data_IF_119071006680
#
_entry.id   IF_119071006680
#
_cell.length_a   1.000
_cell.length_b   1.000
_cell.length_c   1.000
_cell.angle_alpha   90.00
_cell.angle_beta   90.00
_cell.angle_gamma   90.00
#
_symmetry.space_group_name_H-M   'P 1'
#
loop_
_entity.id
_entity.type
_entity.pdbx_description
1 polymer ?
#
# COMPACT_ATOMS: atom_id res chain seq x y z
N UNK A 1 -12.32 -21.56 -14.31
CA UNK A 1 -12.02 -21.34 -12.74
C UNK A 1 -13.38 -20.32 -12.10
N UNK A 2 -13.45 -20.87 -11.10
CA UNK A 2 -15.31 -20.22 -10.67
C UNK A 2 -14.29 -19.76 -9.33
N UNK A 3 -13.94 -18.46 -9.13
CA UNK A 3 -13.63 -17.23 -8.28
C UNK A 3 -14.72 -17.56 -7.23
N UNK A 4 -14.40 -18.08 -5.70
CA UNK A 4 -15.06 -18.05 -4.73
C UNK A 4 -15.11 -16.59 -4.02
N UNK A 5 -16.20 -16.08 -3.45
CA UNK A 5 -16.26 -14.73 -2.96
C UNK A 5 -15.88 -15.07 -1.28
N UNK A 6 -15.65 -16.45 -0.77
CA UNK A 6 -14.59 -16.48 0.04
C UNK A 6 -13.18 -16.66 0.13
N UNK A 7 -12.75 -16.57 -1.14
CA UNK A 7 -10.82 -16.59 -1.23
C UNK A 7 -10.25 -15.35 -0.76
N UNK A 8 -8.87 -15.48 -0.05
CA UNK A 8 -8.20 -14.66 0.32
C UNK A 8 -7.57 -13.74 -1.36
N UNK A 9 -7.25 -12.43 -0.63
CA UNK A 9 -6.74 -11.76 -2.11
C UNK A 9 -5.40 -12.28 -3.13
N UNK A 10 -4.87 -13.56 -2.17
CA UNK A 10 -3.85 -14.20 -2.92
C UNK A 10 -4.27 -15.32 -3.46
N UNK A 11 -5.43 -15.89 -2.98
CA UNK A 11 -6.30 -17.16 -3.84
C UNK A 11 -6.50 -16.66 -4.52
N UNK A 12 -7.13 -15.42 -4.89
CA UNK A 12 -8.31 -14.75 -6.13
C UNK A 12 -6.91 -14.82 -6.67
N UNK A 13 -5.61 -14.20 -7.29
CA UNK A 13 -4.83 -14.03 -8.33
C UNK A 13 -4.05 -15.48 -8.17
N UNK A 14 -4.44 -16.55 -7.29
CA UNK A 14 -3.18 -18.09 -7.25
C UNK A 14 -1.96 -17.98 -7.31
N UNK A 15 -1.43 -16.84 -6.23
CA UNK A 15 -0.08 -16.70 -5.73
C UNK A 15 -0.23 -16.71 -4.17
N UNK A 16 0.71 -17.60 -4.23
CA UNK A 16 1.32 -17.63 -3.01
C UNK A 16 1.34 -16.58 -1.80
N UNK A 17 0.63 -16.79 -0.31
CA UNK A 17 0.48 -15.87 0.74
C UNK A 17 1.70 -15.95 1.29
N UNK A 18 2.60 -14.54 0.63
CA UNK A 18 3.60 -14.02 0.94
C UNK A 18 4.05 -12.80 0.86
N UNK A 19 5.03 -12.34 1.69
CA UNK A 19 5.22 -10.99 1.66
C UNK A 19 5.81 -10.53 0.24
N UNK A 20 6.85 -11.26 -0.25
CA UNK A 20 7.64 -11.85 -1.03
C UNK A 20 6.94 -11.91 -2.44
N UNK A 21 6.37 -10.73 -3.10
CA UNK A 21 5.40 -10.76 -4.16
C UNK A 21 6.11 -10.47 -5.58
N UNK A 22 5.94 -11.21 -7.20
CA UNK A 22 6.28 -10.68 -8.01
C UNK A 22 5.16 -10.10 -8.15
N UNK A 23 5.26 -8.81 -7.95
CA UNK A 23 4.64 -7.97 -9.03
C UNK A 23 4.16 -7.87 -10.23
N UNK A 24 5.36 -8.19 -11.11
CA UNK A 24 4.62 -8.40 -12.80
C UNK A 24 3.17 -9.96 -12.70
N UNK A 25 4.12 -10.71 -11.86
CA UNK A 25 2.90 -12.22 -12.10
C UNK A 25 1.65 -11.67 -11.56
N UNK A 26 1.33 -10.77 -10.31
CA UNK A 26 0.57 -10.09 -10.17
C UNK A 26 -0.16 -9.01 -10.73
N UNK A 27 0.30 -8.42 -12.02
CA UNK A 27 0.27 -7.57 -12.82
C UNK A 27 -0.63 -8.55 -14.07
N UNK A 28 -0.24 -9.48 -14.53
CA UNK A 28 -0.45 -10.18 -15.59
C UNK A 28 -1.64 -11.31 -14.76
N UNK A 29 -1.96 -11.67 -14.19
CA UNK A 29 -2.80 -12.37 -13.25
C UNK A 29 -4.20 -11.40 -13.44
N UNK A 30 -4.09 -9.87 -12.70
CA UNK A 30 -5.11 -9.06 -12.84
C UNK A 30 -5.35 -8.70 -14.13
N UNK A 31 -4.98 -8.62 -15.20
CA UNK A 31 -5.32 -8.26 -16.68
C UNK A 31 -6.33 -9.44 -17.00
N UNK A 32 -5.70 -10.78 -16.66
CA UNK A 32 -6.18 -11.47 -17.13
C UNK A 32 -7.57 -12.09 -16.29
N UNK A 33 -7.63 -11.80 -15.40
CA UNK A 33 -9.02 -11.93 -14.78
C UNK A 33 -9.88 -10.71 -15.10
N UNK A 34 -9.47 -9.38 -15.05
CA UNK A 34 -10.17 -8.14 -15.61
C UNK A 34 -10.75 -8.82 -16.84
N UNK A 35 -9.99 -9.29 -17.85
CA UNK A 35 -10.66 -9.45 -19.09
C UNK A 35 -11.56 -10.59 -19.34
N UNK A 36 -11.55 -11.83 -17.74
CA UNK A 36 -12.67 -12.38 -17.65
C UNK A 36 -14.37 -11.85 -17.21
N UNK A 37 -14.02 -10.91 -16.20
CA UNK A 37 -15.28 -10.26 -15.61
C UNK A 37 -15.96 -9.00 -16.41
N UNK A 38 -14.97 -8.67 -17.30
CA UNK A 38 -15.42 -7.42 -18.16
C UNK A 38 -16.73 -7.24 -18.34
N UNK A 39 -17.38 -5.76 -18.11
CA UNK A 39 -18.65 -6.25 -18.06
C UNK A 39 -19.64 -5.92 -19.79
N UNK A 40 -18.69 -5.76 -20.70
CA UNK A 40 -19.34 -6.36 -21.97
C UNK A 40 -19.55 -7.70 -22.14
N UNK A 41 -18.72 -8.55 -22.12
CA UNK A 41 -18.94 -9.69 -21.78
C UNK A 41 -20.45 -10.51 -21.03
N UNK A 42 -21.05 -9.62 -20.09
CA UNK A 42 -22.05 -10.07 -19.55
C UNK A 42 -23.71 -8.94 -20.17
N UNK A 43 -23.25 -8.09 -21.27
CA UNK A 43 -23.96 -7.54 -22.08
C UNK A 43 -25.12 -7.97 -22.34
N UNK A 44 -25.22 -9.16 -22.82
CA UNK A 44 -26.22 -10.20 -22.95
C UNK A 44 -27.06 -11.29 -22.08
N UNK A 45 -26.29 -10.80 -20.71
CA UNK A 45 -26.59 -11.59 -19.73
C UNK A 45 -27.91 -11.84 -18.56
N UNK A 46 -28.08 -12.17 -17.87
CA UNK A 46 -28.90 -12.26 -16.93
C UNK A 46 -28.66 -11.16 -16.20
N UNK A 47 -29.90 -10.11 -15.39
CA UNK A 47 -29.53 -9.06 -14.21
C UNK A 47 -28.44 -9.66 -13.43
N UNK A 48 -28.90 -10.68 -13.05
CA UNK A 48 -28.05 -11.51 -11.81
C UNK A 48 -26.58 -11.70 -11.86
N UNK A 49 -26.19 -12.54 -13.53
CA UNK A 49 -24.80 -12.33 -14.09
C UNK A 49 -24.15 -11.02 -14.08
N UNK A 50 -24.61 -10.13 -14.73
CA UNK A 50 -24.46 -8.90 -14.72
C UNK A 50 -24.49 -8.34 -13.44
N UNK A 51 -24.64 -8.43 -12.09
CA UNK A 51 -24.46 -8.37 -10.86
C UNK A 51 -23.03 -8.55 -10.06
N UNK A 52 -23.15 -10.45 -10.54
CA UNK A 52 -21.99 -10.68 -10.28
C UNK A 52 -21.05 -10.60 -10.83
N UNK A 53 -20.81 -10.05 -11.85
CA UNK A 53 -19.97 -9.78 -12.58
C UNK A 53 -19.19 -8.51 -12.00
N UNK A 54 -19.67 -7.17 -12.15
CA UNK A 54 -19.41 -6.31 -11.53
C UNK A 54 -18.94 -6.29 -9.69
N UNK A 55 -20.11 -7.12 -9.25
CA UNK A 55 -18.82 -7.40 -7.69
C UNK A 55 -17.81 -8.51 -7.99
N UNK A 56 -17.48 -9.40 -8.49
CA UNK A 56 -15.95 -9.46 -8.95
C UNK A 56 -15.16 -8.23 -9.52
N UNK A 57 -15.32 -7.84 -10.23
CA UNK A 57 -14.66 -7.18 -10.61
C UNK A 57 -14.22 -6.16 -9.70
N UNK A 58 -15.04 -5.19 -8.78
CA UNK A 58 -14.78 -5.20 -7.56
C UNK A 58 -13.38 -6.05 -6.61
N UNK A 59 -14.16 -6.76 -6.53
CA UNK A 59 -12.97 -7.85 -5.69
C UNK A 59 -11.77 -7.78 -6.46
N UNK A 60 -11.53 -8.12 -7.58
CA UNK A 60 -10.25 -8.60 -8.14
C UNK A 60 -9.30 -6.91 -8.40
N UNK A 61 -10.32 -5.64 -8.23
CA UNK A 61 -9.21 -4.60 -8.19
C UNK A 61 -8.59 -4.02 -6.56
N UNK A 62 -10.04 -4.80 -5.99
CA UNK A 62 -9.44 -4.02 -4.37
C UNK A 62 -8.64 -5.45 -3.78
N UNK A 63 -8.16 -6.87 -4.72
CA UNK A 63 -7.38 -7.45 -4.31
C UNK A 63 -5.74 -7.11 -4.94
N UNK A 64 -6.08 -6.65 -5.77
CA UNK A 64 -4.67 -6.04 -6.27
C UNK A 64 -4.20 -4.68 -5.99
N UNK A 65 -5.51 -3.66 -5.45
CA UNK A 65 -4.79 -2.50 -5.01
C UNK A 65 -4.01 -2.90 -3.29
N UNK A 66 -4.46 -3.44 -2.81
CA UNK A 66 -4.22 -3.98 -1.41
C UNK A 66 -2.71 -5.10 -1.71
N UNK A 67 -2.63 -5.97 -2.48
CA UNK A 67 -1.62 -6.98 -3.04
C UNK A 67 -0.11 -6.29 -3.63
N UNK A 68 -0.80 -5.05 -4.32
CA UNK A 68 0.10 -4.06 -5.50
C UNK A 68 1.41 -3.44 -4.24
N UNK A 69 0.79 -2.48 -3.40
CA UNK A 69 1.00 -1.70 -2.40
C UNK A 69 1.96 -2.81 -1.14
N UNK A 70 3.31 -2.55 -1.02
CA UNK A 70 3.94 -3.16 0.18
C UNK A 70 3.14 -2.90 1.85
N UNK A 71 2.81 -1.91 2.21
CA UNK A 71 2.08 -1.21 3.23
C UNK A 71 0.95 -2.06 3.37
N UNK A 72 0.01 -2.22 2.53
CA UNK A 72 -1.46 -3.08 2.27
C UNK A 72 -0.93 -4.26 2.40
N UNK A 73 0.02 -4.78 1.69
CA UNK A 73 0.26 -6.19 1.40
C UNK A 73 0.52 -6.36 3.19
N UNK A 74 1.70 -6.42 3.47
CA UNK A 74 2.10 -6.39 4.91
C UNK A 74 1.27 -6.53 6.35
N UNK A 75 0.22 -5.04 6.12
CA UNK A 75 -1.21 -5.13 6.53
C UNK A 75 -1.87 -6.44 6.93
N UNK A 76 -2.38 -6.59 5.26
CA UNK A 76 -3.10 -7.75 4.70
C UNK A 76 -2.49 -9.37 5.32
N UNK A 77 -1.28 -9.25 5.39
CA UNK A 77 -0.72 -10.69 5.93
C UNK A 77 -1.22 -10.77 7.35
N UNK A 78 -0.88 -9.73 8.34
CA UNK A 78 -0.98 -9.75 9.58
C UNK A 78 -2.34 -9.88 9.84
N UNK A 79 -3.41 -9.16 9.11
CA UNK A 79 -4.70 -9.62 9.60
C UNK A 79 -4.92 -11.24 9.23
N UNK A 80 -4.75 -11.69 8.39
CA UNK A 80 -4.84 -13.15 7.56
C UNK A 80 -4.07 -13.85 9.00
N UNK A 81 -3.24 -13.74 9.45
CA UNK A 81 -2.23 -14.20 10.85
C UNK A 81 -3.12 -13.88 12.27
N UNK A 82 -4.71 -13.22 11.86
CA UNK A 82 -4.96 -13.02 13.05
C UNK A 82 -4.94 -11.32 13.95
N UNK A 83 -4.17 -10.52 13.22
CA UNK A 83 -3.40 -9.23 14.07
C UNK A 83 -5.04 -9.01 13.62
N UNK A 84 -5.79 -7.86 14.60
CA UNK A 84 -6.64 -6.65 14.44
C UNK A 84 -5.38 -5.33 14.23
N UNK A 85 -6.04 -4.43 13.68
CA UNK A 85 -5.88 -3.10 13.52
C UNK A 85 -7.12 -2.52 13.70
N UNK A 86 -6.78 -1.58 14.71
CA UNK A 86 -7.89 -0.26 14.97
C UNK A 86 -7.72 0.92 14.89
N UNK A 87 -7.53 1.64 13.41
CA UNK A 87 -6.99 2.89 12.98
C UNK A 87 -7.30 3.88 13.56
N UNK A 88 -8.38 3.41 14.05
CA UNK A 88 -8.85 5.01 14.67
C UNK A 88 -8.23 5.04 16.45
N UNK A 89 -7.98 3.84 17.32
CA UNK A 89 -7.22 4.41 18.54
C UNK A 89 -6.10 3.91 18.04
N UNK A 90 -5.50 3.28 17.72
CA UNK A 90 -3.87 2.78 17.52
C UNK A 90 -3.05 3.30 16.96
N UNK A 91 -2.46 4.32 17.00
CA UNK A 91 -1.40 5.31 16.40
C UNK A 91 -0.13 5.07 17.09
N UNK A 92 0.88 4.78 16.64
CA UNK A 92 2.03 4.56 17.08
C UNK A 92 2.28 5.92 18.19
N UNK A 93 2.85 5.54 19.51
CA UNK A 93 3.15 6.47 20.89
C UNK A 93 4.86 6.43 21.14
N UNK A 94 5.67 5.88 20.28
CA UNK A 94 6.84 6.26 20.04
C UNK A 94 7.36 7.52 20.10
N UNK A 95 7.69 8.25 20.93
CA UNK A 95 8.22 9.61 20.94
C UNK A 95 9.39 9.90 20.29
N UNK A 96 10.35 8.73 20.04
CA UNK A 96 11.37 9.45 19.15
C UNK A 96 11.53 8.92 18.06
N UNK A 97 10.16 8.76 16.99
CA UNK A 97 9.72 8.32 16.08
C UNK A 97 8.53 9.61 15.48
N UNK A 98 8.22 9.67 16.90
CA UNK A 98 7.25 10.70 16.49
C UNK A 98 7.83 12.51 16.10
N UNK A 99 8.81 12.42 16.85
CA UNK A 99 10.01 13.78 17.16
C UNK A 99 10.33 13.49 15.27
N UNK A 100 11.33 12.68 14.76
CA UNK A 100 11.27 12.08 13.57
C UNK A 100 10.61 12.46 12.53
N UNK A 101 9.39 12.30 12.98
CA UNK A 101 8.37 12.67 11.65
C UNK A 101 8.30 14.28 11.84
N UNK A 102 8.25 15.34 12.69
CA UNK A 102 8.49 16.49 13.57
C UNK A 102 9.48 17.35 12.45
N UNK A 103 10.57 16.65 12.47
CA UNK A 103 12.30 17.41 12.29
C UNK A 103 11.94 16.86 10.43
N UNK A 104 11.15 15.96 9.99
CA UNK A 104 11.09 16.02 8.33
C UNK A 104 10.23 16.50 8.15
N UNK A 105 8.88 17.14 8.53
CA UNK A 105 7.97 17.83 8.50
C UNK A 105 8.11 19.30 8.34
N UNK A 106 8.89 19.60 9.11
CA UNK A 106 9.62 20.93 9.03
C UNK A 106 10.74 21.29 8.37
N UNK A 107 11.55 20.25 7.40
CA UNK A 107 12.32 20.13 6.46
C UNK A 107 11.70 20.16 5.31
N UNK A 108 10.71 19.94 5.14
CA UNK A 108 9.54 19.60 4.05
C UNK A 108 9.25 21.23 3.85
N UNK A 109 8.51 21.56 5.39
CA UNK A 109 7.99 22.73 5.01
C UNK A 109 8.78 24.37 4.66
N UNK A 110 10.21 24.22 4.85
CA UNK A 110 11.48 25.34 4.82
C UNK A 110 11.71 24.58 3.34
N UNK A 111 11.44 23.45 2.42
CA UNK A 111 11.97 23.89 1.28
C UNK A 111 11.77 24.84 0.03
N UNK A 112 10.56 25.51 0.43
CA UNK A 112 10.08 26.55 -0.41
C UNK A 112 10.87 28.17 -0.21
N UNK A 113 11.97 27.36 0.75
CA UNK A 113 12.83 28.84 1.57
C UNK A 113 14.29 28.44 1.03
N UNK A 114 14.70 27.29 0.32
CA UNK A 114 16.04 27.29 0.08
C UNK A 114 16.61 27.06 -1.37
N UNK A 115 17.68 27.63 -1.38
CA UNK A 115 18.21 27.25 -2.86
C UNK A 115 18.08 25.89 -3.53
N UNK A 116 17.63 26.08 -5.18
CA UNK A 116 17.05 25.15 -5.35
C UNK A 116 15.99 23.89 -4.93
N UNK A 117 14.61 24.34 -4.71
CA UNK A 117 13.66 23.58 -4.07
C UNK A 117 13.41 22.15 -4.52
N UNK A 118 13.78 21.95 -6.11
CA UNK A 118 13.31 20.67 -6.79
C UNK A 118 14.51 19.85 -6.32
N UNK A 119 15.52 20.36 -6.26
CA UNK A 119 16.83 19.34 -5.92
C UNK A 119 16.46 18.71 -4.49
N UNK A 120 16.20 20.00 -3.40
CA UNK A 120 16.28 19.91 -1.97
C UNK A 120 15.17 18.34 -1.71
N UNK A 121 13.60 18.78 -2.30
CA UNK A 121 12.42 17.96 -2.05
C UNK A 121 12.77 16.34 -2.50
N UNK A 122 13.39 16.51 -3.62
CA UNK A 122 13.96 14.96 -4.19
C UNK A 122 14.74 14.39 -3.40
N UNK A 123 15.97 15.21 -3.01
CA UNK A 123 16.47 14.73 -2.13
C UNK A 123 16.54 13.87 -0.32
N UNK A 124 15.25 14.77 -0.42
CA UNK A 124 14.01 14.57 1.30
C UNK A 124 13.05 13.10 0.84
N UNK A 125 12.52 13.55 -0.36
CA UNK A 125 12.24 12.39 -1.00
C UNK A 125 12.81 10.67 -0.84
N UNK A 126 13.71 10.90 -1.16
CA UNK A 126 14.83 9.40 -1.54
C UNK A 126 15.26 9.33 -0.07
N UNK A 127 15.26 10.38 0.93
CA UNK A 127 15.90 9.73 2.00
C UNK A 127 14.27 9.22 3.05
N UNK A 128 13.42 9.44 2.45
CA UNK A 128 12.34 9.00 3.17
C UNK A 128 12.01 7.47 2.66
N UNK A 129 12.11 7.46 1.12
CA UNK A 129 12.18 5.96 0.29
C UNK A 129 13.25 5.02 0.94
N UNK A 130 14.21 5.45 1.29
CA UNK A 130 15.50 4.92 2.12
C UNK A 130 15.11 4.44 3.40
N UNK A 131 13.90 5.01 4.30
CA UNK A 131 13.69 4.92 5.67
C UNK A 131 12.88 3.95 5.29
N UNK A 132 11.74 3.91 4.89
CA UNK A 132 10.60 3.23 4.34
C UNK A 132 11.15 1.80 3.85
N UNK A 133 11.74 1.93 2.90
CA UNK A 133 12.28 0.14 2.54
C UNK A 133 12.70 -0.26 3.50
N UNK A 134 13.68 0.86 4.57
CA UNK A 134 14.90 -0.40 5.60
C UNK A 134 13.47 -0.87 6.46
N UNK A 135 12.24 -0.23 6.61
CA UNK A 135 11.14 -0.08 7.83
C UNK A 135 10.76 -1.36 7.26
N UNK A 136 10.64 -1.77 5.83
CA UNK A 136 9.44 -2.57 4.79
C UNK A 136 10.45 -3.96 5.24
N UNK A 137 11.82 -4.26 5.34
CA UNK A 137 12.24 -5.18 5.12
C UNK A 137 12.45 -5.74 6.79
N UNK A 138 12.51 -4.88 7.76
CA UNK A 138 12.15 -5.35 9.44
C UNK A 138 10.89 -5.85 9.59
N UNK A 139 9.50 -5.20 8.58
CA UNK A 139 8.24 -5.86 8.57
C UNK A 139 8.38 -7.51 8.08
N UNK A 140 9.19 -7.37 7.13
CA UNK A 140 9.06 -8.79 6.32
C UNK A 140 9.81 -9.77 7.02
N UNK A 141 11.23 -9.71 7.72
CA UNK A 141 11.48 -10.54 8.46
C UNK A 141 10.75 -11.07 9.86
N UNK A 142 10.41 -9.93 10.33
CA UNK A 142 9.14 -10.09 11.33
C UNK A 142 7.91 -10.89 10.85
N UNK A 143 7.07 -10.61 10.20
CA UNK A 143 6.31 -11.85 9.44
C UNK A 143 6.84 -12.34 9.12
N UNK A 144 8.10 -12.86 8.22
CA UNK A 144 8.43 -14.23 8.34
C UNK A 144 8.76 -15.29 9.49
N UNK A 145 9.16 -14.16 10.77
CA UNK A 145 9.56 -14.62 12.29
C UNK A 145 8.22 -15.14 13.02
N UNK A 146 7.36 -14.82 12.30
CA UNK A 146 6.08 -14.46 13.15
C UNK A 146 5.81 -14.27 14.64
N UNK A 147 6.75 -12.65 14.22
CA UNK A 147 6.24 -11.45 15.43
C UNK A 147 5.90 -10.55 14.77
N UNK A 148 4.51 -11.15 15.39
CA UNK A 148 3.21 -10.27 14.19
C UNK A 148 3.01 -8.89 15.61
N UNK A 149 3.32 -9.22 16.72
CA UNK A 149 2.96 -7.79 17.54
C UNK A 149 4.26 -6.47 16.96
N UNK A 150 5.24 -7.10 16.87
CA UNK A 150 6.29 -5.86 16.23
C UNK A 150 6.17 -5.89 14.98
N UNK A 151 5.90 -6.44 14.06
CA UNK A 151 5.31 -6.33 12.46
C UNK A 151 4.55 -5.13 12.49
N UNK A 152 3.31 -5.19 13.71
CA UNK A 152 2.02 -4.85 13.65
C UNK A 152 2.57 -3.30 13.73
N UNK A 153 3.16 -2.90 15.04
CA UNK A 153 4.10 -1.68 15.40
C UNK A 153 4.60 -1.31 14.45
N UNK A 154 5.28 -1.63 13.35
CA UNK A 154 6.21 -0.86 12.36
C UNK A 154 5.48 -0.47 11.02
N UNK A 155 4.21 -1.60 10.84
CA UNK A 155 3.51 -1.01 9.99
C UNK A 155 2.64 0.25 10.19
N UNK A 156 2.39 0.25 11.64
CA UNK A 156 1.70 1.67 12.12
C UNK A 156 2.68 2.79 11.53
N UNK A 157 3.76 2.58 11.80
CA UNK A 157 5.10 3.76 11.40
C UNK A 157 5.33 4.11 10.47
N UNK A 158 5.02 2.93 9.11
CA UNK A 158 5.39 2.79 7.78
C UNK A 158 4.19 3.88 6.99
N UNK A 159 3.05 4.32 7.82
CA UNK A 159 2.02 5.04 7.54
C UNK A 159 2.56 6.24 7.49
N UNK A 160 2.84 6.31 8.64
CA UNK A 160 3.42 7.94 8.37
C UNK A 160 4.35 8.50 7.58
N UNK A 161 5.81 7.78 6.79
CA UNK A 161 6.18 7.74 5.56
C UNK A 161 5.24 8.01 4.78
N UNK A 162 4.47 7.02 4.35
CA UNK A 162 3.48 7.32 2.95
C UNK A 162 2.75 8.75 3.37
N UNK A 163 2.15 8.81 4.19
CA UNK A 163 1.73 10.10 4.20
C UNK A 163 3.03 11.41 4.13
N UNK A 164 3.69 11.37 4.64
CA UNK A 164 5.06 12.14 4.46
C UNK A 164 5.46 12.18 2.86
N UNK A 165 5.65 11.06 2.14
CA UNK A 165 5.96 11.37 0.58
C UNK A 165 5.09 11.76 -0.38
N UNK A 166 3.35 11.54 0.17
CA UNK A 166 2.32 12.12 -0.37
C UNK A 166 2.36 14.11 -0.09
N UNK A 167 2.78 14.50 1.36
CA UNK A 167 3.20 15.62 1.31
C UNK A 167 3.98 16.23 0.17
N UNK A 168 5.30 15.90 -0.17
CA UNK A 168 6.20 15.76 -1.14
C UNK A 168 6.04 16.12 -2.51
N UNK A 169 4.95 14.77 -3.21
CA UNK A 169 4.36 14.90 -4.03
C UNK A 169 3.53 16.05 -4.32
N UNK A 170 2.51 16.84 -3.24
CA UNK A 170 2.01 17.67 -3.71
C UNK A 170 2.79 19.23 -3.46
N UNK A 171 3.82 19.22 -2.75
CA UNK A 171 5.00 20.11 -2.89
C UNK A 171 5.37 20.71 -3.93
N UNK A 172 5.97 19.29 -4.36
CA UNK A 172 6.27 19.27 -5.90
C UNK A 172 5.99 19.86 -6.90
N UNK A 173 4.57 18.87 -6.90
CA UNK A 173 3.18 19.92 -7.81
C UNK A 173 3.34 21.45 -7.76
N UNK A 174 2.91 21.74 -6.38
CA UNK A 174 2.85 23.11 -6.27
C UNK A 174 3.86 23.97 -6.44
N UNK A 175 5.43 23.92 -6.26
CA UNK A 175 6.44 24.78 -6.89
C UNK A 175 6.12 24.53 -8.13
N UNK A 176 5.78 23.64 -9.10
CA UNK A 176 6.17 23.05 -10.40
C UNK A 176 4.53 24.50 -11.28
N UNK A 177 3.50 24.44 -10.51
CA UNK A 177 2.47 25.03 -10.55
C UNK A 177 3.05 26.72 -10.30
N UNK A 178 3.86 27.02 -9.73
CA UNK A 178 4.66 28.80 -9.56
C UNK A 178 5.62 29.00 -10.12
N UNK A 179 6.31 28.17 -10.96
CA UNK A 179 7.12 28.58 -12.13
C UNK A 179 6.30 28.85 -13.58
#
# INVERSE_FOLDING_TARGET
>A
MSVSLSQNYFEVFGLPQDFHLNIQDLTERYRELQKAVHPDRFATASDRDRRMAVQQAANINEAFAVLKSPLKRARYLLILAGVDFDDEKETTQDPEFLMEQMELRESIAAVRELDDPFTQLANLMKMIEQKKAAMLEVITGQIDSKQYAGAKLQVQKLQFFEKLLLECENLEQDLADAL
#
